data_IF_109435954927
#
_entry.id   IF_109435954927
#
_cell.length_a   1.000
_cell.length_b   1.000
_cell.length_c   1.000
_cell.angle_alpha   90.00
_cell.angle_beta   90.00
_cell.angle_gamma   90.00
#
_symmetry.space_group_name_H-M   'P 1'
#
loop_
_entity.id
_entity.type
_entity.pdbx_description
1 polymer ?
#
# COMPACT_ATOMS: atom_id res chain seq x y z
N UNK A 1 13.89 -35.32 40.16
CA UNK A 1 13.66 -33.89 38.32
C UNK A 1 13.14 -32.99 38.73
N UNK A 2 14.30 -32.08 39.36
CA UNK A 2 13.42 -30.60 38.87
C UNK A 2 13.00 -30.31 38.05
N UNK A 3 12.02 -29.38 38.21
CA UNK A 3 11.56 -28.73 37.33
C UNK A 3 12.37 -27.54 36.33
N UNK A 4 12.43 -27.15 35.62
CA UNK A 4 12.95 -25.89 34.27
C UNK A 4 12.55 -25.14 34.81
N UNK A 5 13.74 -23.90 34.89
CA UNK A 5 13.03 -22.47 35.48
C UNK A 5 12.26 -21.61 34.40
N UNK A 6 10.76 -21.07 34.72
CA UNK A 6 10.34 -20.73 33.80
C UNK A 6 10.79 -19.72 32.78
N UNK A 7 11.40 -19.44 32.98
CA UNK A 7 12.66 -18.46 32.09
C UNK A 7 13.50 -19.41 30.70
N UNK A 8 13.42 -20.39 31.12
CA UNK A 8 14.56 -21.59 30.43
C UNK A 8 13.35 -22.48 29.31
N UNK A 9 12.19 -22.59 30.16
CA UNK A 9 10.89 -22.72 29.71
C UNK A 9 10.13 -21.76 28.34
N UNK A 10 10.41 -20.83 28.58
CA UNK A 10 10.19 -20.01 27.96
C UNK A 10 10.66 -19.27 26.73
N UNK A 11 12.46 -19.37 26.97
CA UNK A 11 13.10 -19.76 26.00
C UNK A 11 12.89 -20.86 24.36
N UNK A 12 12.49 -22.36 25.22
CA UNK A 12 12.39 -23.12 24.69
C UNK A 12 10.85 -22.96 23.63
N UNK A 13 10.26 -22.41 24.42
CA UNK A 13 8.91 -22.28 23.87
C UNK A 13 8.72 -21.29 22.73
N UNK A 14 9.28 -20.32 22.78
CA UNK A 14 9.43 -19.17 21.70
C UNK A 14 10.52 -20.01 20.75
N UNK A 15 11.25 -20.52 20.53
CA UNK A 15 12.54 -21.46 20.02
C UNK A 15 11.31 -21.82 18.87
N UNK A 16 10.82 -22.94 19.56
CA UNK A 16 9.97 -24.08 19.21
C UNK A 16 8.80 -23.34 18.21
N UNK A 17 8.54 -21.80 18.46
CA UNK A 17 7.14 -21.65 18.24
C UNK A 17 7.81 -21.09 16.81
N UNK A 18 9.29 -20.39 16.78
CA UNK A 18 9.94 -19.78 15.23
C UNK A 18 10.19 -21.37 14.70
N UNK A 19 10.77 -22.30 14.93
CA UNK A 19 10.65 -23.57 14.18
C UNK A 19 9.23 -23.58 13.64
N UNK A 20 7.94 -23.71 14.28
CA UNK A 20 6.82 -24.02 13.63
C UNK A 20 6.32 -23.44 12.55
N UNK A 21 6.99 -21.91 13.01
CA UNK A 21 6.40 -20.86 11.98
C UNK A 21 7.65 -20.73 10.89
N UNK A 22 8.73 -21.01 10.40
CA UNK A 22 9.62 -21.18 9.34
C UNK A 22 8.99 -22.90 8.80
N UNK A 23 8.55 -23.49 9.30
CA UNK A 23 8.14 -24.90 8.90
C UNK A 23 7.17 -24.25 7.72
N UNK A 24 6.06 -23.91 8.02
CA UNK A 24 4.86 -23.53 7.76
C UNK A 24 5.12 -22.29 6.49
N UNK A 25 6.35 -21.86 6.46
CA UNK A 25 6.42 -20.60 5.30
C UNK A 25 6.62 -21.65 3.77
N UNK A 26 6.40 -20.73 2.52
CA UNK A 26 7.01 -21.54 1.06
C UNK A 26 8.66 -21.30 0.99
N UNK A 27 9.21 -22.31 0.62
CA UNK A 27 10.69 -23.11 0.20
C UNK A 27 11.56 -21.51 0.22
N UNK A 28 11.00 -20.21 -0.50
CA UNK A 28 11.95 -19.21 -1.16
C UNK A 28 11.62 -18.18 0.05
N UNK A 29 10.80 -18.24 0.98
CA UNK A 29 10.63 -17.22 2.13
C UNK A 29 10.99 -17.99 3.34
N UNK A 30 11.19 -19.22 3.48
CA UNK A 30 11.92 -19.94 4.66
C UNK A 30 13.44 -19.36 4.27
N UNK A 31 14.30 -19.60 3.00
CA UNK A 31 15.49 -19.29 2.75
C UNK A 31 15.70 -17.46 2.70
N UNK A 32 14.94 -17.09 2.83
CA UNK A 32 14.91 -15.36 2.91
C UNK A 32 15.25 -14.88 4.26
N UNK A 33 13.82 -15.57 5.53
CA UNK A 33 13.95 -15.23 6.47
C UNK A 33 15.43 -15.98 7.74
N UNK A 34 15.85 -17.19 6.69
CA UNK A 34 16.98 -18.02 6.91
C UNK A 34 18.54 -16.70 6.87
N UNK A 35 18.35 -16.61 6.05
CA UNK A 35 19.26 -15.40 5.20
C UNK A 35 19.19 -13.98 6.25
N UNK A 36 18.07 -13.49 6.28
CA UNK A 36 18.02 -12.19 7.12
C UNK A 36 18.51 -12.70 9.11
N UNK A 37 18.43 -13.84 8.90
CA UNK A 37 18.46 -14.00 10.98
C UNK A 37 20.08 -13.78 11.03
N UNK A 38 20.78 -14.67 9.70
CA UNK A 38 22.51 -14.78 9.80
C UNK A 38 22.93 -13.29 9.49
N UNK A 39 22.33 -12.27 8.88
CA UNK A 39 22.60 -10.56 9.12
C UNK A 39 22.57 -11.00 10.14
N UNK A 40 21.57 -10.73 11.56
CA UNK A 40 21.48 -9.97 12.19
C UNK A 40 22.86 -11.14 13.10
N UNK A 41 22.62 -11.69 12.89
CA UNK A 41 23.74 -12.62 13.97
C UNK A 41 24.86 -12.51 13.70
N UNK A 42 25.61 -12.32 12.49
CA UNK A 42 27.30 -12.02 12.00
C UNK A 42 27.87 -11.12 12.39
N UNK A 43 26.98 -9.81 12.73
CA UNK A 43 27.75 -8.69 13.37
C UNK A 43 27.62 -9.36 14.96
N UNK A 44 26.90 -9.63 15.39
CA UNK A 44 27.37 -9.96 17.16
C UNK A 44 28.11 -11.39 17.40
N UNK A 45 28.51 -12.38 16.32
CA UNK A 45 29.49 -13.36 16.38
C UNK A 45 30.74 -12.63 15.67
N UNK A 46 30.72 -11.90 14.71
CA UNK A 46 32.08 -10.76 14.60
C UNK A 46 32.69 -10.24 15.70
N UNK A 47 32.07 -9.36 16.65
CA UNK A 47 32.41 -8.73 17.96
C UNK A 47 32.84 -10.03 18.72
N UNK A 48 32.85 -10.89 18.45
CA UNK A 48 32.94 -12.09 19.61
C UNK A 48 33.94 -12.65 18.24
N UNK A 49 35.17 -12.29 17.79
CA UNK A 49 36.35 -13.00 16.93
C UNK A 49 36.11 -14.22 15.76
N UNK A 50 34.28 -14.50 15.93
CA UNK A 50 34.35 -15.71 15.10
C UNK A 50 33.72 -15.07 13.56
N UNK A 51 34.28 -15.30 12.54
CA UNK A 51 34.15 -15.23 10.97
C UNK A 51 32.78 -15.72 10.72
N UNK A 52 31.91 -14.92 10.52
CA UNK A 52 30.93 -15.56 9.86
C UNK A 52 30.51 -14.81 8.49
N UNK A 53 30.63 -15.82 7.52
CA UNK A 53 30.31 -14.86 6.65
C UNK A 53 28.39 -15.02 6.03
N UNK A 54 27.67 -14.32 6.06
CA UNK A 54 26.34 -13.88 5.55
C UNK A 54 26.59 -14.12 3.91
N UNK A 55 25.43 -14.89 3.66
CA UNK A 55 24.76 -14.94 2.89
C UNK A 55 23.91 -13.72 1.72
N UNK A 56 24.81 -13.67 0.63
CA UNK A 56 23.54 -12.46 -0.22
C UNK A 56 23.35 -13.36 -1.31
N UNK A 57 21.91 -13.05 -1.72
CA UNK A 57 20.61 -13.49 -2.43
C UNK A 57 20.76 -12.47 -3.54
N UNK A 58 20.94 -12.04 -4.13
CA UNK A 58 20.43 -11.35 -5.30
C UNK A 58 19.91 -11.85 -6.39
N UNK A 59 18.36 -12.04 -5.65
CA UNK A 59 17.23 -12.60 -7.34
C UNK A 59 17.09 -11.94 -7.96
N UNK A 60 17.87 -11.04 -8.95
CA UNK A 60 17.81 -10.39 -9.75
C UNK A 60 16.68 -10.77 -10.74
N UNK A 61 15.44 -10.47 -11.33
CA UNK A 61 14.49 -10.84 -12.21
C UNK A 61 14.88 -11.29 -13.36
N UNK A 62 14.30 -12.81 -13.74
CA UNK A 62 13.82 -13.24 -15.01
C UNK A 62 13.26 -14.43 -15.05
N UNK A 63 11.95 -14.37 -14.49
CA UNK A 63 11.38 -15.44 -15.12
C UNK A 63 9.69 -15.01 -15.44
N UNK A 64 9.44 -14.60 -16.58
CA UNK A 64 8.36 -14.56 -17.56
C UNK A 64 7.58 -15.57 -17.37
N UNK A 65 6.56 -15.14 -17.07
CA UNK A 65 4.97 -15.98 -17.67
C UNK A 65 5.40 -17.33 -17.58
N UNK A 66 4.46 -17.98 -16.37
CA UNK A 66 3.23 -19.27 -16.63
C UNK A 66 3.16 -19.63 -15.42
N UNK A 67 1.83 -20.12 -15.30
CA UNK A 67 0.94 -20.84 -13.80
C UNK A 67 1.54 -21.38 -12.84
N UNK A 68 2.28 -21.60 -12.23
CA UNK A 68 2.36 -22.71 -11.23
C UNK A 68 1.20 -23.81 -11.14
N UNK A 69 1.52 -24.82 -12.09
CA UNK A 69 0.66 -25.87 -12.18
C UNK A 69 1.52 -27.23 -11.97
N UNK A 70 1.74 -27.73 -11.00
CA UNK A 70 1.93 -29.34 -10.68
C UNK A 70 3.66 -29.39 -10.29
N UNK A 71 3.85 -30.40 -8.83
CA UNK A 71 5.10 -30.02 -8.29
C UNK A 71 5.67 -31.30 -8.90
N UNK A 72 5.59 -32.43 -9.41
CA UNK A 72 6.00 -33.89 -9.55
C UNK A 72 7.25 -34.18 -10.63
N UNK A 73 7.31 -33.05 -11.72
CA UNK A 73 8.12 -33.29 -12.99
C UNK A 73 9.02 -32.64 -13.20
N UNK A 74 9.78 -31.74 -12.65
CA UNK A 74 10.92 -30.73 -12.28
C UNK A 74 11.98 -30.94 -11.66
N UNK A 75 11.41 -31.96 -11.02
CA UNK A 75 12.68 -32.82 -9.66
C UNK A 75 14.32 -33.19 -10.01
N UNK A 76 13.86 -33.26 -11.47
CA UNK A 76 15.40 -34.23 -12.26
C UNK A 76 15.83 -33.22 -13.17
N UNK A 77 15.52 -32.13 -13.42
CA UNK A 77 15.93 -30.76 -14.34
C UNK A 77 16.99 -30.00 -13.62
N UNK A 78 16.63 -29.80 -12.05
CA UNK A 78 18.04 -29.15 -11.19
C UNK A 78 18.80 -29.37 -10.81
N UNK A 79 19.27 -30.88 -11.33
CA UNK A 79 20.27 -32.37 -10.50
C UNK A 79 21.16 -31.78 -11.29
N UNK A 80 21.57 -30.92 -12.24
CA UNK A 80 23.02 -31.09 -13.02
C UNK A 80 23.75 -29.82 -12.95
N UNK A 81 23.46 -28.38 -12.60
CA UNK A 81 24.90 -26.93 -11.72
C UNK A 81 24.27 -25.98 -10.72
N UNK A 82 25.11 -26.01 -9.76
CA UNK A 82 24.99 -24.90 -9.16
C UNK A 82 24.57 -24.68 -7.73
N UNK A 83 25.62 -24.46 -6.80
CA UNK A 83 25.33 -23.88 -5.76
C UNK A 83 24.41 -24.45 -4.55
N UNK A 84 23.24 -24.27 -5.03
CA UNK A 84 21.73 -24.55 -4.31
C UNK A 84 21.72 -25.57 -3.20
N UNK A 85 22.00 -26.76 -3.87
CA UNK A 85 22.19 -27.96 -2.71
C UNK A 85 23.05 -28.01 -1.61
N UNK A 86 24.48 -27.18 -1.69
CA UNK A 86 25.18 -26.98 -0.37
C UNK A 86 24.46 -26.22 0.04
N UNK A 87 23.51 -25.12 0.43
CA UNK A 87 22.81 -24.37 1.03
C UNK A 87 21.74 -25.36 1.36
N UNK A 88 21.21 -26.20 0.82
CA UNK A 88 19.88 -27.21 1.14
C UNK A 88 20.22 -28.38 1.98
N UNK A 89 21.82 -28.98 2.01
CA UNK A 89 22.34 -29.56 2.96
C UNK A 89 22.48 -29.35 4.48
N UNK A 90 23.43 -27.96 4.13
CA UNK A 90 23.64 -27.56 5.61
C UNK A 90 22.42 -26.42 6.17
N UNK A 91 21.73 -25.88 5.67
CA UNK A 91 20.08 -25.22 6.46
C UNK A 91 19.45 -27.17 7.10
N UNK A 92 19.13 -27.71 6.36
CA UNK A 92 19.07 -28.78 7.18
C UNK A 92 19.92 -29.57 8.25
N UNK A 93 21.41 -29.57 8.05
CA UNK A 93 22.41 -29.62 9.15
C UNK A 93 22.09 -28.86 10.30
N UNK A 94 21.90 -27.46 10.82
CA UNK A 94 21.65 -26.51 11.35
C UNK A 94 20.28 -26.65 12.19
N UNK A 95 19.26 -27.50 11.01
CA UNK A 95 17.91 -27.88 11.98
C UNK A 95 18.08 -29.32 12.54
N UNK A 96 18.84 -29.74 12.25
CA UNK A 96 18.79 -31.21 12.45
C UNK A 96 19.83 -32.02 13.37
N UNK A 97 20.44 -31.56 14.13
CA UNK A 97 21.43 -32.33 14.82
C UNK A 97 20.56 -32.24 16.25
N UNK A 98 20.43 -33.76 16.31
CA UNK A 98 20.11 -34.54 17.66
C UNK A 98 21.49 -34.53 18.66
N UNK A 99 21.32 -33.35 19.26
CA UNK A 99 22.87 -33.05 20.07
C UNK A 99 22.76 -34.51 20.94
N UNK A 100 23.22 -35.71 20.87
CA UNK A 100 23.37 -37.11 21.64
C UNK A 100 24.49 -37.72 20.38
N UNK A 101 25.84 -38.10 20.88
CA UNK A 101 26.35 -39.17 19.60
C UNK A 101 26.75 -38.71 18.82
N UNK A 102 28.20 -38.54 18.42
CA UNK A 102 29.53 -39.12 19.55
C UNK A 102 30.60 -38.09 19.59
N UNK A 103 31.24 -38.11 21.10
CA UNK A 103 32.00 -37.21 21.52
C UNK A 103 33.63 -37.91 21.02
N UNK A 104 34.48 -36.57 20.52
CA UNK A 104 36.08 -37.73 20.61
C UNK A 104 36.47 -37.25 21.47
N UNK A 105 37.65 -37.48 22.28
CA UNK A 105 38.27 -36.95 23.42
C UNK A 105 38.44 -35.48 23.59
N UNK A 106 39.03 -34.42 22.56
CA UNK A 106 38.77 -33.47 22.79
C UNK A 106 37.91 -32.19 22.92
N UNK A 107 36.41 -33.05 22.35
CA UNK A 107 35.39 -32.37 22.85
C UNK A 107 34.72 -32.15 24.27
N UNK A 108 35.33 -33.11 25.28
CA UNK A 108 35.15 -33.53 26.51
C UNK A 108 35.19 -32.34 27.15
N UNK A 109 36.43 -31.35 27.09
CA UNK A 109 37.36 -30.30 27.52
C UNK A 109 35.88 -29.15 27.01
N UNK A 110 35.35 -29.49 26.28
CA UNK A 110 34.40 -28.44 25.80
C UNK A 110 32.80 -28.32 26.62
N UNK A 111 32.85 -30.02 27.12
CA UNK A 111 31.45 -30.24 27.83
C UNK A 111 31.46 -30.10 29.20
N UNK A 112 32.68 -30.39 29.83
CA UNK A 112 32.93 -30.19 30.76
C UNK A 112 32.86 -28.34 31.68
N UNK A 113 33.52 -27.59 30.24
CA UNK A 113 32.83 -26.33 30.77
C UNK A 113 31.13 -26.00 31.04
N UNK A 114 30.00 -26.49 29.60
CA UNK A 114 29.20 -26.43 29.82
C UNK A 114 28.12 -27.32 31.28
N UNK A 115 29.04 -28.38 32.00
CA UNK A 115 28.17 -28.70 32.74
C UNK A 115 28.30 -27.99 34.16
N UNK A 116 29.45 -26.74 34.15
CA UNK A 116 29.96 -25.75 35.18
C UNK A 116 29.10 -24.69 35.34
N UNK A 117 28.09 -24.35 34.03
CA UNK A 117 27.16 -23.51 34.02
C UNK A 117 25.54 -23.94 34.72
N UNK A 118 25.30 -25.42 35.34
CA UNK A 118 24.07 -25.93 35.73
C UNK A 118 24.18 -26.02 37.59
N UNK A 119 25.51 -24.94 38.47
CA UNK A 119 25.62 -25.30 39.50
C UNK A 119 25.45 -23.69 39.90
N UNK A 120 24.21 -22.86 40.43
CA UNK A 120 23.98 -21.69 40.66
C UNK A 120 24.84 -21.06 41.65
N UNK A 121 25.21 -21.96 42.45
CA UNK A 121 25.96 -21.73 43.94
C UNK A 121 27.54 -21.76 43.51
N UNK A 122 28.40 -22.60 42.50
CA UNK A 122 29.55 -22.46 42.12
C UNK A 122 29.63 -21.13 41.27
N UNK A 123 28.77 -20.48 40.85
CA UNK A 123 28.63 -18.95 40.13
C UNK A 123 28.32 -17.73 41.15
N UNK A 124 28.14 -17.92 41.82
CA UNK A 124 27.88 -16.58 43.00
C UNK A 124 29.28 -16.33 43.61
N UNK A 125 30.28 -17.52 43.43
CA UNK A 125 31.65 -17.85 44.13
C UNK A 125 32.57 -16.89 42.80
N UNK A 126 32.19 -16.86 41.79
CA UNK A 126 32.85 -16.61 40.69
C UNK A 126 32.34 -15.53 39.66
N UNK A 127 30.79 -14.82 40.14
CA UNK A 127 30.57 -14.01 39.35
C UNK A 127 30.68 -12.72 39.81
N UNK A 128 31.57 -12.88 41.22
CA UNK A 128 32.07 -11.41 41.81
C UNK A 128 33.36 -11.48 41.09
N UNK A 129 33.77 -11.72 40.06
CA UNK A 129 35.12 -11.46 38.96
C UNK A 129 34.93 -11.20 37.39
N UNK A 130 33.53 -11.44 37.45
CA UNK A 130 32.95 -11.18 36.10
C UNK A 130 31.66 -9.80 36.09
N UNK A 131 31.76 -8.53 36.55
CA UNK A 131 30.86 -7.38 36.95
C UNK A 131 30.14 -7.74 35.51
N UNK A 132 28.88 -8.03 35.36
CA UNK A 132 28.44 -6.94 34.25
C UNK A 132 29.06 -5.75 33.48
N UNK A 133 29.41 -6.54 32.03
CA UNK A 133 30.36 -5.53 31.65
C UNK A 133 28.94 -4.20 31.76
N UNK A 134 28.92 -3.53 32.41
CA UNK A 134 27.79 -2.36 32.36
C UNK A 134 28.36 -1.45 31.15
N UNK A 135 27.58 -1.40 29.92
CA UNK A 135 27.75 -0.69 28.94
C UNK A 135 27.88 0.76 29.36
N UNK A 136 29.39 1.01 29.63
CA UNK A 136 29.49 2.60 30.09
C UNK A 136 29.09 3.27 29.19
N UNK A 137 28.11 4.73 29.38
CA UNK A 137 28.22 5.66 28.12
C UNK A 137 26.53 5.24 27.75
N UNK A 138 27.12 5.99 26.18
CA UNK A 138 25.79 5.96 25.85
C UNK A 138 24.92 4.40 24.75
N UNK A 139 24.29 3.78 25.59
CA UNK A 139 23.05 2.99 24.61
C UNK A 139 21.97 3.27 24.61
N UNK A 140 21.18 3.16 23.09
CA UNK A 140 19.94 3.26 23.00
C UNK A 140 19.38 1.78 22.66
N UNK A 141 18.23 1.46 22.92
CA UNK A 141 17.62 0.00 22.23
C UNK A 141 16.29 0.55 21.81
N UNK A 142 15.98 0.01 20.69
CA UNK A 142 14.50 0.10 20.10
C UNK A 142 13.55 -0.65 20.21
N UNK A 143 12.45 -0.22 21.12
CA UNK A 143 11.54 -0.81 21.99
C UNK A 143 10.19 -1.11 20.72
N UNK A 144 9.58 -0.60 20.11
CA UNK A 144 8.34 -0.16 18.83
C UNK A 144 8.25 1.12 18.23
N UNK A 145 7.58 0.40 16.87
CA UNK A 145 7.25 1.90 16.51
C UNK A 145 5.87 2.25 16.42
N UNK A 146 5.47 3.87 17.47
CA UNK A 146 4.23 4.19 18.05
C UNK A 146 3.06 4.40 17.74
N UNK A 147 3.77 5.23 16.11
CA UNK A 147 3.16 5.41 14.78
C UNK A 147 3.80 4.60 14.03
N UNK A 148 2.81 5.03 13.03
CA UNK A 148 3.57 4.01 11.29
C UNK A 148 3.58 3.59 11.27
N UNK A 149 3.46 2.30 11.55
CA UNK A 149 4.16 0.65 11.82
C UNK A 149 4.96 0.44 10.25
N UNK A 150 5.95 0.30 10.08
CA UNK A 150 7.01 -0.91 8.43
C UNK A 150 5.79 -1.00 7.80
N UNK A 151 5.79 -0.77 6.39
CA UNK A 151 4.98 -0.74 5.55
C UNK A 151 3.76 -0.14 5.08
N UNK A 152 3.09 0.63 6.35
CA UNK A 152 2.00 1.57 6.36
C UNK A 152 2.26 2.04 4.80
N UNK A 153 0.92 1.91 4.44
CA UNK A 153 0.38 2.96 3.20
C UNK A 153 -0.17 4.12 3.08
N UNK A 154 0.67 4.78 2.52
CA UNK A 154 0.29 6.71 2.45
C UNK A 154 0.17 7.17 1.16
N UNK A 155 -0.58 8.17 0.48
CA UNK A 155 -0.65 8.71 -0.06
C UNK A 155 0.50 9.23 -0.24
N UNK A 156 0.58 10.23 -1.81
CA UNK A 156 1.81 10.76 -2.18
C UNK A 156 1.35 12.23 -1.90
N UNK A 157 2.53 12.51 -1.27
CA UNK A 157 2.42 14.21 -0.25
C UNK A 157 2.06 14.32 0.95
N UNK A 158 1.52 13.14 1.61
CA UNK A 158 0.79 12.95 2.44
C UNK A 158 1.70 13.52 3.77
N UNK A 159 1.00 14.65 4.57
CA UNK A 159 2.01 14.64 5.72
C UNK A 159 1.76 13.54 7.32
N UNK A 160 2.72 12.94 7.76
CA UNK A 160 2.13 12.01 8.66
C UNK A 160 3.67 12.58 9.95
N UNK A 161 3.28 11.90 10.91
CA UNK A 161 4.42 12.19 12.23
C UNK A 161 4.87 10.71 12.60
N UNK A 162 6.37 10.50 12.44
CA UNK A 162 6.23 8.90 12.78
C UNK A 162 7.43 9.21 14.43
N UNK A 163 6.69 8.06 15.39
CA UNK A 163 6.84 8.10 16.81
C UNK A 163 7.86 6.73 16.94
N UNK A 164 9.04 6.69 17.50
CA UNK A 164 9.48 5.22 18.02
C UNK A 164 9.57 5.76 19.48
N UNK A 165 9.24 4.60 20.09
CA UNK A 165 9.42 4.62 21.13
C UNK A 165 11.04 3.97 21.23
N UNK A 166 12.21 4.15 22.58
CA UNK A 166 13.52 4.19 22.46
C UNK A 166 13.51 3.95 23.77
N UNK A 167 14.40 3.02 24.23
CA UNK A 167 14.86 2.52 26.02
C UNK A 167 16.42 3.18 26.07
N UNK A 168 16.67 3.82 26.62
CA UNK A 168 18.33 4.38 27.25
C UNK A 168 18.79 2.59 28.05
N UNK A 169 19.66 2.00 27.38
CA UNK A 169 19.82 1.01 27.84
C UNK A 169 21.58 1.24 28.12
N UNK A 170 22.16 2.34 28.10
CA UNK A 170 23.56 2.76 28.30
C UNK A 170 23.29 3.02 30.11
N UNK A 171 24.04 3.42 30.28
CA UNK A 171 25.07 4.20 31.86
C UNK A 171 24.44 5.40 31.80
N UNK A 172 24.25 6.36 30.83
CA UNK A 172 24.50 7.66 30.90
C UNK A 172 23.30 8.24 30.95
N UNK A 173 22.73 9.67 31.15
CA UNK A 173 21.45 9.87 31.24
C UNK A 173 21.66 11.09 30.16
N UNK A 174 20.94 10.92 28.90
CA UNK A 174 20.66 11.43 27.89
C UNK A 174 20.63 13.09 28.19
N UNK A 175 20.72 14.40 28.30
CA UNK A 175 20.73 15.71 28.08
C UNK A 175 21.35 16.39 27.01
N UNK A 176 20.36 17.09 26.70
CA UNK A 176 20.81 17.97 25.24
C UNK A 176 21.51 16.61 23.99
N UNK A 177 20.70 15.52 23.68
CA UNK A 177 21.02 14.75 23.12
C UNK A 177 19.91 14.51 21.81
N UNK A 178 20.20 14.55 20.55
CA UNK A 178 19.45 14.34 19.15
C UNK A 178 19.43 12.99 18.54
N UNK A 179 17.84 13.12 17.73
CA UNK A 179 17.86 11.87 16.77
C UNK A 179 18.22 12.18 15.55
N UNK A 180 19.37 11.99 14.48
CA UNK A 180 19.42 13.05 13.12
C UNK A 180 18.97 11.83 11.95
N UNK A 181 18.92 12.36 10.93
CA UNK A 181 18.51 12.21 9.61
C UNK A 181 19.77 11.34 9.21
N UNK A 182 20.11 10.02 9.01
CA UNK A 182 21.41 9.13 8.76
C UNK A 182 21.72 8.61 7.41
N UNK A 183 20.30 8.39 6.63
CA UNK A 183 20.19 8.06 4.95
C UNK A 183 19.15 7.76 4.87
N UNK A 184 18.78 7.44 3.09
CA UNK A 184 17.63 6.96 2.98
C UNK A 184 16.53 8.26 2.00
N UNK A 185 15.62 8.24 2.16
CA UNK A 185 14.38 9.32 2.28
C UNK A 185 14.40 9.95 3.26
N UNK A 186 14.39 11.11 2.67
CA UNK A 186 14.50 12.23 3.96
C UNK A 186 12.80 12.52 4.54
N UNK A 187 12.35 12.01 3.62
CA UNK A 187 10.52 12.54 4.32
C UNK A 187 10.13 13.72 4.73
N UNK A 188 11.12 14.39 4.69
CA UNK A 188 10.64 15.91 5.12
C UNK A 188 11.60 17.21 5.44
N UNK A 189 11.67 18.28 6.38
CA UNK A 189 12.29 19.25 6.15
C UNK A 189 13.79 18.90 7.39
N UNK A 190 12.83 18.57 8.52
CA UNK A 190 13.90 18.03 9.66
C UNK A 190 14.60 17.30 9.70
N UNK A 191 16.31 17.47 10.15
CA UNK A 191 17.21 16.80 9.84
C UNK A 191 17.70 15.91 11.21
N UNK A 192 17.18 16.54 12.17
CA UNK A 192 17.74 16.47 13.94
C UNK A 192 16.34 17.08 14.72
N UNK A 193 16.04 16.11 15.48
CA UNK A 193 15.09 16.50 16.45
C UNK A 193 15.65 16.45 17.96
N UNK A 194 15.37 17.19 18.99
CA UNK A 194 15.78 16.79 19.98
C UNK A 194 15.04 15.33 21.05
N UNK A 195 15.89 14.90 21.57
CA UNK A 195 15.40 13.45 22.67
C UNK A 195 15.07 14.24 23.82
N UNK A 196 14.00 14.24 25.02
CA UNK A 196 13.74 13.98 25.80
C UNK A 196 14.59 13.70 27.02
N UNK A 197 14.99 13.90 28.20
CA UNK A 197 15.99 13.96 29.11
C UNK A 197 15.59 13.03 29.71
N UNK A 198 16.33 11.46 29.10
CA UNK A 198 16.37 9.97 29.36
C UNK A 198 17.09 9.33 30.39
N UNK A 199 16.98 9.12 31.72
CA UNK A 199 17.76 8.36 32.47
C UNK A 199 17.67 6.99 31.96
N UNK A 200 19.02 6.30 32.38
CA UNK A 200 19.27 5.09 32.38
C UNK A 200 18.23 4.12 32.82
N UNK A 201 17.62 3.02 32.07
CA UNK A 201 16.33 1.91 32.04
C UNK A 201 15.19 2.89 31.69
N UNK A 202 14.75 4.15 31.50
CA UNK A 202 13.54 4.53 31.03
C UNK A 202 13.37 4.57 29.65
N UNK A 203 12.03 4.69 29.45
CA UNK A 203 12.23 5.01 27.88
C UNK A 203 11.55 5.81 27.48
N UNK A 204 11.52 6.60 25.97
CA UNK A 204 11.26 7.60 25.49
C UNK A 204 10.49 7.21 24.23
N UNK A 205 9.63 8.45 24.04
CA UNK A 205 9.28 8.30 22.42
C UNK A 205 9.35 10.18 21.89
N UNK A 206 9.97 9.32 20.77
CA UNK A 206 10.90 10.68 19.89
C UNK A 206 9.90 10.72 18.30
N UNK A 207 9.33 11.76 18.51
CA UNK A 207 7.91 11.94 17.00
C UNK A 207 8.87 12.96 16.33
N UNK A 208 8.93 12.62 14.91
CA UNK A 208 9.30 13.50 13.89
C UNK A 208 8.32 13.79 12.59
N UNK A 209 7.87 15.34 12.26
CA UNK A 209 6.84 15.43 11.43
C UNK A 209 7.49 15.12 9.92
N UNK A 210 6.93 14.05 9.10
CA UNK A 210 7.21 13.93 7.84
C UNK A 210 5.94 13.91 7.03
N UNK A 211 6.85 14.19 5.19
CA UNK A 211 5.80 14.25 4.04
C UNK A 211 6.05 13.21 3.08
N UNK A 212 4.98 12.40 2.90
CA UNK A 212 5.44 11.28 2.46
C UNK A 212 5.96 11.51 0.57
N UNK A 213 6.76 10.99 -0.14
CA UNK A 213 7.47 11.33 -1.41
C UNK A 213 6.28 11.13 -2.30
N UNK A 214 6.85 11.66 -3.39
CA UNK A 214 5.36 11.99 -4.34
C UNK A 214 6.07 10.78 -5.42
N UNK A 215 7.06 10.19 -5.42
CA UNK A 215 7.19 8.57 -6.15
C UNK A 215 6.17 7.51 -5.68
N UNK A 216 6.08 7.18 -5.98
CA UNK A 216 5.18 5.24 -5.66
C UNK A 216 6.26 4.70 -5.45
N UNK A 217 5.72 3.99 -4.32
CA UNK A 217 6.26 2.46 -3.77
C UNK A 217 6.72 2.43 -2.41
N UNK A 218 7.97 1.87 -2.00
CA UNK A 218 8.58 1.55 -0.67
C UNK A 218 9.59 2.74 -0.77
N UNK A 219 10.09 3.30 0.21
CA UNK A 219 10.59 4.82 1.07
C UNK A 219 10.67 4.00 2.21
N UNK A 220 12.15 4.58 2.29
CA UNK A 220 12.95 4.21 3.65
C UNK A 220 13.74 5.39 4.22
N UNK A 221 13.68 5.70 5.46
CA UNK A 221 14.46 6.65 6.10
C UNK A 221 15.01 6.28 7.33
N UNK A 222 16.29 6.30 7.46
CA UNK A 222 17.18 6.04 9.07
C UNK A 222 17.49 6.48 9.26
N UNK A 223 17.42 6.79 11.12
CA UNK A 223 17.61 7.96 11.87
C UNK A 223 18.21 7.60 13.18
N UNK A 224 19.32 8.04 13.06
CA UNK A 224 20.75 7.89 14.71
C UNK A 224 20.53 8.57 15.37
N UNK A 225 20.70 7.94 16.72
CA UNK A 225 21.05 8.73 17.96
C UNK A 225 22.35 9.82 18.12
N UNK A 226 22.32 10.77 18.60
CA UNK A 226 23.63 11.51 18.94
C UNK A 226 23.72 12.17 20.15
N UNK A 227 24.88 12.06 20.60
CA UNK A 227 25.22 12.87 22.04
C UNK A 227 25.25 13.87 21.96
N UNK A 228 25.00 15.07 23.30
CA UNK A 228 25.23 16.26 23.45
C UNK A 228 26.83 16.98 22.26
N UNK A 229 27.39 16.33 22.19
CA UNK A 229 28.75 16.41 21.62
C UNK A 229 28.28 15.85 19.95
N UNK A 230 27.52 15.29 19.80
CA UNK A 230 27.87 14.83 18.20
C UNK A 230 27.95 13.71 18.29
N UNK A 231 28.53 12.73 19.11
CA UNK A 231 28.94 11.59 18.63
C UNK A 231 27.77 10.53 18.33
N UNK A 232 27.89 10.02 17.64
CA UNK A 232 26.85 9.08 17.20
C UNK A 232 27.08 7.74 18.24
N UNK A 233 25.85 7.36 18.53
CA UNK A 233 25.46 6.09 19.16
C UNK A 233 24.12 5.31 18.71
N UNK A 234 24.12 3.87 19.27
CA UNK A 234 22.57 3.14 19.20
C UNK A 234 22.88 2.29 17.73
N UNK A 235 21.59 2.00 17.56
CA UNK A 235 21.52 1.39 16.46
C UNK A 235 20.87 2.43 15.59
N UNK A 236 20.40 2.12 14.73
CA UNK A 236 19.65 3.35 13.72
C UNK A 236 18.08 2.78 13.81
N UNK A 237 17.25 3.34 14.18
CA UNK A 237 15.63 3.06 13.46
C UNK A 237 15.14 3.81 12.60
N UNK A 238 14.10 3.16 11.64
CA UNK A 238 13.55 3.85 10.42
C UNK A 238 12.52 3.81 10.42
N UNK A 239 12.01 4.39 9.29
CA UNK A 239 10.41 4.64 8.62
C UNK A 239 10.40 3.81 7.51
N UNK A 240 9.74 3.22 7.05
CA UNK A 240 9.45 2.10 6.09
C UNK A 240 8.00 2.63 5.85
N UNK A 241 7.61 3.36 4.61
CA UNK A 241 6.29 3.36 3.93
C UNK A 241 6.19 3.03 2.57
N UNK A 242 5.09 2.78 1.96
CA UNK A 242 4.56 2.56 1.24
C UNK A 242 3.37 3.72 0.27
N UNK A 243 4.53 4.59 -0.52
CA UNK A 243 3.43 5.70 -1.00
C UNK A 243 2.15 4.69 -2.05
N UNK A 244 1.17 5.35 -2.12
CA UNK A 244 0.22 4.72 -3.05
C UNK A 244 0.69 5.32 -4.41
N UNK A 245 0.82 4.63 -5.51
CA UNK A 245 0.97 5.25 -7.10
C UNK A 245 -0.42 4.96 -7.22
N UNK A 246 -0.16 6.93 -7.66
CA UNK A 246 -1.04 7.46 -9.11
C UNK A 246 -0.16 7.28 -10.40
N UNK A 247 -0.96 6.79 -11.44
CA UNK A 247 0.35 6.64 -12.58
C UNK A 247 -0.06 8.28 -13.84
N UNK A 248 0.97 8.31 -13.74
CA UNK A 248 1.05 10.08 -14.47
C UNK A 248 0.06 10.14 -15.24
N UNK A 249 -1.04 11.67 -15.36
CA UNK A 249 -1.83 11.51 -16.16
C UNK A 249 -1.47 11.09 -17.69
N UNK A 250 -0.08 11.94 -18.44
CA UNK A 250 0.73 11.60 -19.73
C UNK A 250 0.68 9.91 -20.20
N UNK A 251 0.93 8.97 -19.36
CA UNK A 251 0.92 7.35 -19.48
C UNK A 251 -0.27 6.74 -19.09
N UNK A 252 -1.42 7.21 -18.43
CA UNK A 252 -2.85 6.85 -18.55
C UNK A 252 -3.28 7.70 -20.31
N UNK A 253 -3.05 8.77 -20.53
CA UNK A 253 -3.68 9.01 -22.14
C UNK A 253 -2.79 8.41 -23.21
N UNK A 254 -1.96 7.85 -22.75
CA UNK A 254 -0.78 6.74 -24.12
C UNK A 254 -1.60 5.64 -23.59
N UNK A 255 -1.86 4.92 -22.62
CA UNK A 255 -2.62 4.04 -22.71
C UNK A 255 -4.11 3.38 -22.80
N UNK A 256 -4.68 5.22 -22.80
CA UNK A 256 -6.14 5.38 -23.60
C UNK A 256 -5.98 5.62 -25.40
N UNK A 257 -5.16 5.35 -25.82
CA UNK A 257 -4.58 5.08 -27.10
C UNK A 257 -4.81 3.60 -27.67
N UNK A 258 -4.24 2.75 -26.68
CA UNK A 258 -3.98 1.42 -26.87
C UNK A 258 -4.72 0.40 -27.93
N UNK A 259 -4.52 -0.38 -28.85
CA UNK A 259 -5.40 -1.28 -29.46
C UNK A 259 -7.01 -2.09 -28.83
N UNK A 260 -6.17 -2.28 -27.34
CA UNK A 260 -6.91 -2.89 -26.43
C UNK A 260 -7.67 -2.35 -25.62
N UNK A 261 -9.28 -2.62 -26.33
CA UNK A 261 -10.40 -2.38 -25.22
C UNK A 261 -10.20 -2.15 -23.35
N UNK A 262 -9.49 -3.46 -23.01
CA UNK A 262 -9.03 -3.93 -21.48
C UNK A 262 -8.00 -3.11 -21.01
N UNK A 263 -7.25 -2.35 -22.09
CA UNK A 263 -6.00 -1.69 -21.88
C UNK A 263 -6.50 -0.68 -21.60
N UNK A 264 -7.30 0.38 -22.84
CA UNK A 264 -7.99 1.77 -22.41
C UNK A 264 -9.20 1.88 -20.96
N UNK A 265 -10.06 0.67 -20.82
CA UNK A 265 -10.91 0.40 -19.17
C UNK A 265 -10.04 0.71 -18.34
N UNK A 266 -8.87 0.34 -18.00
CA UNK A 266 -8.35 0.62 -17.10
C UNK A 266 -7.36 1.96 -16.88
N UNK A 267 -7.26 2.31 -18.38
CA UNK A 267 -6.63 3.55 -18.25
C UNK A 267 -7.34 4.56 -17.67
N UNK A 268 -9.03 4.33 -18.00
CA UNK A 268 -9.94 5.71 -17.62
C UNK A 268 -10.30 4.83 -16.05
N UNK A 269 -10.12 3.82 -15.47
CA UNK A 269 -10.38 3.57 -14.04
C UNK A 269 -9.65 4.32 -13.36
N UNK A 270 -8.28 4.41 -13.36
CA UNK A 270 -7.11 4.93 -13.09
C UNK A 270 -7.04 6.40 -13.46
N UNK A 271 -8.09 6.94 -14.55
CA UNK A 271 -7.96 8.64 -14.78
C UNK A 271 -9.08 9.07 -13.64
N UNK A 272 -10.10 8.29 -13.25
CA UNK A 272 -11.42 8.41 -12.48
C UNK A 272 -10.27 9.05 -11.09
N UNK A 273 -9.87 7.87 -10.78
CA UNK A 273 -9.07 8.09 -9.60
C UNK A 273 -7.76 9.00 -9.61
N UNK A 274 -7.71 9.84 -10.46
CA UNK A 274 -6.94 11.09 -10.24
C UNK A 274 -7.83 12.35 -10.08
N UNK A 275 -9.11 12.15 -10.01
CA UNK A 275 -10.18 12.95 -9.80
C UNK A 275 -9.75 14.30 -10.91
N UNK A 276 -10.63 15.59 -10.93
CA UNK A 276 -10.65 16.79 -11.31
C UNK A 276 -10.06 17.03 -12.84
N UNK A 277 -8.38 16.76 -12.67
CA UNK A 277 -7.68 17.33 -13.73
C UNK A 277 -7.60 16.16 -14.69
N UNK A 278 -8.37 14.24 -14.44
CA UNK A 278 -8.69 13.85 -15.52
C UNK A 278 -9.94 14.09 -16.12
N UNK A 279 -10.98 15.25 -16.04
CA UNK A 279 -12.12 15.24 -16.45
C UNK A 279 -11.93 15.48 -18.06
N UNK A 280 -11.23 16.51 -18.52
CA UNK A 280 -11.19 16.47 -19.70
C UNK A 280 -10.41 15.18 -20.51
N UNK A 281 -9.85 14.76 -20.34
CA UNK A 281 -9.26 13.49 -20.64
C UNK A 281 -11.12 12.48 -21.02
N UNK A 282 -11.23 11.80 -19.41
CA UNK A 282 -13.04 11.56 -19.71
C UNK A 282 -13.56 11.60 -20.78
N UNK A 283 -14.09 13.23 -20.79
CA UNK A 283 -14.79 13.69 -21.60
C UNK A 283 -14.70 13.42 -22.97
N UNK A 284 -13.29 13.26 -22.99
CA UNK A 284 -12.74 13.29 -24.61
C UNK A 284 -13.35 11.12 -24.66
N UNK A 285 -13.01 10.25 -23.63
CA UNK A 285 -13.22 8.85 -23.96
C UNK A 285 -14.29 8.77 -24.26
N UNK A 286 -15.26 9.26 -23.86
CA UNK A 286 -16.81 9.51 -23.79
C UNK A 286 -17.54 9.88 -24.81
N UNK A 287 -17.16 10.96 -25.28
CA UNK A 287 -17.03 11.17 -26.81
C UNK A 287 -16.83 10.86 -27.62
N UNK A 288 -15.40 9.71 -27.89
CA UNK A 288 -14.73 9.15 -28.87
C UNK A 288 -14.18 8.04 -29.02
N UNK A 289 -14.44 7.17 -28.06
CA UNK A 289 -13.98 5.83 -28.05
C UNK A 289 -15.02 5.03 -28.61
N UNK A 290 -14.06 4.42 -29.43
CA UNK A 290 -15.08 3.46 -30.36
C UNK A 290 -15.90 2.22 -29.44
N UNK A 291 -15.13 1.91 -28.32
CA UNK A 291 -15.94 0.71 -27.05
C UNK A 291 -17.24 1.01 -26.26
N UNK A 292 -17.95 0.64 -26.06
CA UNK A 292 -19.45 1.28 -25.40
C UNK A 292 -18.35 0.79 -23.90
N UNK A 293 -17.72 0.20 -23.61
CA UNK A 293 -17.62 -0.43 -21.98
C UNK A 293 -16.38 0.89 -21.75
N UNK A 294 -15.65 1.13 -22.41
CA UNK A 294 -14.53 2.60 -21.90
C UNK A 294 -15.58 4.20 -22.17
N UNK A 295 -16.44 4.64 -23.51
CA UNK A 295 -17.50 5.30 -22.89
C UNK A 295 -18.17 5.12 -21.92
N UNK A 296 -18.87 3.92 -21.30
CA UNK A 296 -19.63 3.57 -20.36
C UNK A 296 -18.68 3.63 -18.54
N UNK A 297 -17.20 3.76 -18.75
CA UNK A 297 -16.44 3.76 -17.57
C UNK A 297 -16.33 4.99 -17.44
N UNK A 298 -15.82 5.97 -18.68
CA UNK A 298 -15.83 7.08 -18.87
C UNK A 298 -16.49 7.88 -17.84
N UNK A 299 -17.79 7.70 -18.38
CA UNK A 299 -19.16 8.77 -17.47
C UNK A 299 -19.25 8.05 -16.54
N UNK A 300 -19.22 7.01 -16.18
CA UNK A 300 -18.93 6.65 -14.04
C UNK A 300 -18.07 8.14 -13.60
N UNK A 301 -17.13 7.43 -13.98
CA UNK A 301 -15.65 8.44 -13.61
C UNK A 301 -15.99 9.53 -13.61
N UNK A 302 -16.18 10.50 -14.95
CA UNK A 302 -17.06 11.72 -14.74
C UNK A 302 -18.13 12.15 -13.62
N UNK A 303 -19.09 11.05 -13.52
CA UNK A 303 -19.97 11.46 -12.59
C UNK A 303 -19.58 11.43 -10.97
N UNK A 304 -18.02 10.61 -10.55
CA UNK A 304 -17.49 10.27 -9.03
C UNK A 304 -16.39 11.70 -9.27
N UNK A 305 -16.20 12.17 -10.21
CA UNK A 305 -15.50 13.71 -9.68
C UNK A 305 -16.82 14.90 -9.52
N UNK A 306 -16.17 15.23 -8.44
CA UNK A 306 -16.83 16.49 -7.44
C UNK A 306 -15.46 17.47 -7.38
N UNK A 307 -16.25 18.72 -7.91
CA UNK A 307 -18.01 18.94 -8.07
C UNK A 307 -18.14 18.34 -9.64
N UNK A 308 -19.12 18.17 -10.03
CA UNK A 308 -19.44 17.91 -11.56
C UNK A 308 -19.49 19.10 -12.14
N UNK A 309 -19.00 19.47 -13.59
CA UNK A 309 -18.61 20.51 -14.13
C UNK A 309 -20.10 20.55 -15.51
N UNK A 310 -20.45 21.71 -15.56
CA UNK A 310 -21.77 21.90 -16.70
C UNK A 310 -21.17 20.40 -17.88
N UNK A 311 -19.81 20.75 -18.10
CA UNK A 311 -19.26 20.10 -19.70
C UNK A 311 -19.91 18.44 -19.24
N UNK A 312 -18.95 18.38 -18.15
CA UNK A 312 -19.24 16.47 -17.64
C UNK A 312 -20.84 16.26 -18.23
N UNK A 313 -21.70 17.13 -17.20
CA UNK A 313 -22.81 17.02 -17.63
C UNK A 313 -23.65 16.98 -18.55
N UNK A 314 -23.19 17.94 -19.77
CA UNK A 314 -23.56 18.03 -20.99
C UNK A 314 -23.21 17.08 -21.65
N UNK A 315 -22.22 15.93 -21.16
CA UNK A 315 -21.57 14.82 -21.93
C UNK A 315 -22.36 13.78 -21.56
N UNK A 316 -22.86 13.72 -20.70
CA UNK A 316 -23.86 12.62 -19.85
C UNK A 316 -25.10 12.82 -20.68
N UNK A 317 -25.55 13.56 -20.39
CA UNK A 317 -27.07 14.03 -21.44
C UNK A 317 -26.85 13.13 -22.58
N UNK A 318 -25.55 13.72 -23.51
CA UNK A 318 -25.56 13.34 -24.46
C UNK A 318 -25.36 12.20 -24.96
N UNK A 319 -25.44 11.44 -23.72
CA UNK A 319 -24.68 9.28 -23.75
C UNK A 319 -26.23 9.25 -23.78
N UNK A 320 -27.57 10.05 -23.53
CA UNK A 320 -28.17 9.23 -23.32
C UNK A 320 -28.71 8.78 -24.69
N UNK A 321 -27.97 9.64 -26.02
CA UNK A 321 -28.60 9.30 -27.83
C UNK A 321 -26.83 8.00 -27.88
N UNK A 322 -26.58 7.65 -27.44
CA UNK A 322 -25.34 6.70 -27.11
C UNK A 322 -25.45 5.87 -28.37
N UNK A 323 -24.47 4.98 -29.54
CA UNK A 323 -26.06 4.05 -30.58
C UNK A 323 -25.51 2.95 -29.54
N UNK A 324 -24.90 2.40 -28.63
CA UNK A 324 -24.52 1.19 -27.86
C UNK A 324 -25.94 1.81 -26.23
N UNK A 325 -26.72 0.64 -26.08
CA UNK A 325 -27.62 0.57 -25.35
C UNK A 325 -27.56 0.38 -23.90
N UNK A 326 -25.92 -0.20 -23.78
CA UNK A 326 -25.13 -0.09 -22.49
C UNK A 326 -25.50 1.15 -22.15
N UNK A 327 -24.14 2.20 -22.93
CA UNK A 327 -24.22 3.47 -22.78
C UNK A 327 -25.64 3.81 -22.13
N UNK A 328 -26.41 4.23 -22.82
CA UNK A 328 -27.65 4.93 -22.75
C UNK A 328 -28.37 4.46 -21.01
N UNK A 329 -27.93 2.67 -20.69
CA UNK A 329 -28.42 2.59 -19.43
C UNK A 329 -27.36 3.23 -18.45
N UNK A 330 -26.34 3.27 -18.16
CA UNK A 330 -25.33 4.15 -17.98
C UNK A 330 -25.76 5.40 -17.53
N UNK A 331 -25.74 6.53 -18.44
CA UNK A 331 -26.53 7.71 -18.55
C UNK A 331 -27.59 7.65 -17.87
N UNK A 332 -28.78 7.13 -18.11
CA UNK A 332 -29.59 7.12 -17.15
C UNK A 332 -29.83 7.25 -15.81
N UNK A 333 -28.87 5.71 -15.21
CA UNK A 333 -28.48 5.47 -13.95
C UNK A 333 -27.73 6.76 -13.17
N UNK A 334 -27.01 7.28 -13.75
CA UNK A 334 -26.12 8.66 -13.22
C UNK A 334 -26.65 9.52 -13.52
N UNK A 335 -27.73 9.99 -14.70
CA UNK A 335 -28.45 10.85 -14.00
C UNK A 335 -29.04 11.12 -13.15
N UNK A 336 -30.17 10.02 -13.03
CA UNK A 336 -30.70 9.35 -11.72
C UNK A 336 -29.98 9.59 -10.31
N UNK A 337 -28.66 9.48 -10.51
CA UNK A 337 -28.13 9.37 -9.22
C UNK A 337 -27.76 10.99 -9.05
N UNK A 338 -27.42 11.68 -9.92
CA UNK A 338 -27.43 13.55 -9.77
C UNK A 338 -28.60 13.97 -9.39
N UNK A 339 -30.01 13.56 -9.91
CA UNK A 339 -30.71 13.71 -8.97
C UNK A 339 -31.55 14.75 -9.44
N UNK A 340 -33.18 15.43 -10.01
CA UNK A 340 -32.91 16.34 -10.13
C UNK A 340 -33.57 17.81 -10.08
N UNK A 341 -33.21 17.63 -8.73
CA UNK A 341 -32.68 18.90 -8.23
C UNK A 341 -31.28 19.78 -8.47
N UNK A 342 -30.26 18.73 -9.15
CA UNK A 342 -28.70 19.44 -9.46
C UNK A 342 -28.90 20.01 -10.89
N UNK A 343 -29.98 19.51 -11.63
CA UNK A 343 -30.30 20.05 -13.07
C UNK A 343 -30.38 21.67 -13.20
N UNK A 344 -31.01 22.30 -12.76
CA UNK A 344 -31.07 23.60 -13.04
C UNK A 344 -29.74 24.53 -12.66
N UNK A 345 -28.74 23.26 -12.10
CA UNK A 345 -27.69 24.44 -11.60
C UNK A 345 -26.67 23.86 -12.81
N UNK A 346 -26.67 22.57 -13.42
CA UNK A 346 -25.95 22.13 -14.31
C UNK A 346 -26.50 22.43 -15.85
N UNK A 347 -27.06 23.34 -15.58
CA UNK A 347 -27.53 23.55 -17.44
C UNK A 347 -26.75 24.44 -18.36
N UNK A 348 -26.22 23.98 -18.99
CA UNK A 348 -25.80 25.17 -20.48
C UNK A 348 -26.34 25.45 -21.72
N UNK A 349 -25.99 26.41 -22.31
CA UNK A 349 -26.91 26.58 -23.75
C UNK A 349 -27.21 25.19 -24.31
N UNK A 350 -26.15 24.63 -24.20
CA UNK A 350 -26.53 22.90 -25.39
C UNK A 350 -27.38 22.23 -24.55
N UNK A 351 -27.70 22.29 -23.31
CA UNK A 351 -29.00 21.68 -22.44
C UNK A 351 -30.55 21.14 -22.78
N UNK A 352 -30.66 21.75 -23.42
CA UNK A 352 -32.28 22.08 -24.21
C UNK A 352 -32.11 21.63 -25.42
N UNK A 353 -31.48 22.02 -26.49
CA UNK A 353 -31.51 21.08 -27.65
C UNK A 353 -30.65 19.69 -27.88
N UNK A 354 -30.09 19.52 -26.87
CA UNK A 354 -29.37 18.11 -26.35
C UNK A 354 -30.55 16.99 -26.12
N UNK A 355 -31.10 17.29 -25.24
CA UNK A 355 -32.42 16.60 -24.54
C UNK A 355 -34.10 17.12 -25.97
N UNK A 356 -34.05 17.84 -26.11
CA UNK A 356 -35.06 17.79 -27.31
C UNK A 356 -34.97 16.71 -28.59
N UNK A 357 -33.07 16.96 -28.62
CA UNK A 357 -32.95 15.32 -29.66
C UNK A 357 -33.42 13.77 -28.94
N UNK A 358 -33.10 13.64 -27.72
CA UNK A 358 -33.27 12.66 -27.07
C UNK A 358 -34.75 12.26 -27.13
N UNK A 359 -35.69 13.31 -27.97
CA UNK A 359 -37.12 13.15 -27.69
C UNK A 359 -37.51 12.03 -28.84
N UNK A 360 -36.52 11.55 -29.78
CA UNK A 360 -36.49 10.92 -31.34
C UNK A 360 -35.77 10.04 -30.51
N UNK A 361 -35.73 9.63 -29.47
CA UNK A 361 -34.73 8.43 -29.41
C UNK A 361 -35.55 7.10 -29.20
N UNK A 362 -35.45 5.99 -29.76
CA UNK A 362 -35.97 5.06 -30.05
C UNK A 362 -36.09 4.28 -28.75
N UNK A 363 -35.08 4.32 -28.11
CA UNK A 363 -35.19 3.71 -26.57
C UNK A 363 -36.17 4.19 -25.99
N UNK A 364 -36.88 3.92 -25.02
CA UNK A 364 -38.35 4.60 -24.25
C UNK A 364 -37.76 4.91 -23.15
N UNK A 365 -37.03 4.70 -22.65
CA UNK A 365 -36.26 4.96 -21.42
C UNK A 365 -35.59 5.90 -21.36
N UNK A 366 -34.50 6.06 -22.70
CA UNK A 366 -33.81 7.42 -22.48
C UNK A 366 -34.73 8.63 -23.38
N UNK A 367 -35.83 8.35 -23.65
CA UNK A 367 -37.03 9.16 -24.21
C UNK A 367 -37.64 9.94 -23.35
N UNK A 368 -38.39 8.81 -22.20
CA UNK A 368 -38.48 9.32 -20.88
C UNK A 368 -37.76 10.16 -20.16
N UNK A 369 -36.48 9.62 -19.83
CA UNK A 369 -35.92 10.58 -19.08
C UNK A 369 -35.61 12.19 -19.66
N UNK A 370 -35.38 11.83 -21.27
CA UNK A 370 -35.84 13.85 -21.62
C UNK A 370 -36.36 14.19 -21.56
N UNK A 371 -37.76 13.77 -21.43
CA UNK A 371 -39.32 14.80 -21.25
C UNK A 371 -39.01 15.05 -19.66
N UNK A 372 -38.54 13.56 -19.02
CA UNK A 372 -38.35 14.27 -17.68
C UNK A 372 -37.49 15.65 -17.38
N UNK A 373 -36.47 15.19 -17.88
CA UNK A 373 -35.08 16.69 -17.21
C UNK A 373 -35.76 17.78 -18.18
N UNK A 374 -36.20 17.80 -19.03
CA UNK A 374 -36.95 18.97 -20.00
C UNK A 374 -38.14 19.90 -18.80
N UNK A 375 -39.58 18.72 -18.42
CA UNK A 375 -40.33 19.29 -17.11
C UNK A 375 -39.44 19.67 -16.38
N UNK A 376 -38.20 19.49 -15.43
CA UNK A 376 -37.55 20.01 -14.24
C UNK A 376 -36.84 21.31 -14.56
N UNK A 377 -36.71 21.61 -15.73
CA UNK A 377 -36.24 23.07 -16.08
C UNK A 377 -37.55 24.10 -16.44
N UNK A 378 -38.88 23.53 -16.50
CA UNK A 378 -39.91 24.29 -16.93
C UNK A 378 -39.75 25.31 -17.83
N UNK A 379 -39.99 26.57 -17.31
CA UNK A 379 -39.91 27.61 -18.29
C UNK A 379 -38.74 28.02 -18.98
N UNK A 380 -37.24 27.53 -18.14
CA UNK A 380 -36.25 27.55 -19.01
C UNK A 380 -36.14 26.68 -20.42
N UNK A 381 -36.79 25.41 -20.91
CA UNK A 381 -36.76 24.51 -21.65
C UNK A 381 -37.82 25.09 -22.75
N UNK A 382 -38.08 26.21 -23.05
CA UNK A 382 -39.78 26.73 -24.13
C UNK A 382 -38.76 26.53 -25.22
N UNK A 383 -37.60 26.09 -25.66
CA UNK A 383 -36.90 25.53 -27.35
C UNK A 383 -37.41 24.57 -27.27
N UNK A 384 -37.89 23.40 -26.46
CA UNK A 384 -38.12 22.16 -26.68
C UNK A 384 -39.55 21.76 -27.07
N UNK A 385 -40.43 23.35 -27.03
CA UNK A 385 -42.23 22.81 -27.00
C UNK A 385 -42.47 22.43 -28.26
N UNK A 386 -41.76 22.43 -29.32
CA UNK A 386 -42.14 22.09 -30.82
C UNK A 386 -41.75 20.53 -30.73
N UNK A 387 -40.74 20.15 -30.43
CA UNK A 387 -40.25 18.70 -30.16
C UNK A 387 -41.43 18.22 -29.69
N UNK A 388 -41.69 18.47 -28.13
CA UNK A 388 -42.83 17.53 -27.21
C UNK A 388 -43.84 17.97 -28.23
N UNK A 389 -44.26 18.59 -28.43
CA UNK A 389 -45.77 18.50 -29.23
C UNK A 389 -45.92 17.66 -30.91
N UNK A 390 -44.50 17.73 -31.19
CA UNK A 390 -44.53 16.38 -32.39
C UNK A 390 -44.59 15.06 -31.48
N UNK A 391 -43.89 15.01 -30.64
CA UNK A 391 -43.69 13.73 -29.78
C UNK A 391 -45.21 13.76 -29.85
N UNK A 392 -45.86 14.31 -28.57
CA UNK A 392 -47.73 14.09 -28.10
C UNK A 392 -48.66 13.66 -29.44
N UNK A 393 -47.87 14.36 -30.88
CA UNK A 393 -49.07 13.95 -31.85
C UNK A 393 -48.70 12.44 -32.19
N UNK A 394 -47.26 12.13 -32.43
CA UNK A 394 -46.86 10.91 -33.02
C UNK A 394 -47.20 9.68 -32.09
N UNK A 395 -47.65 9.97 -30.28
CA UNK A 395 -47.76 9.46 -29.21
C UNK A 395 -48.58 10.05 -28.64
N UNK A 396 -49.89 10.44 -28.69
CA UNK A 396 -51.12 10.69 -28.48
C UNK A 396 -51.54 9.76 -26.50
N UNK A 397 -50.89 9.30 -26.24
CA UNK A 397 -51.16 8.56 -24.79
C UNK A 397 -49.94 8.64 -23.79
N UNK A 398 -49.13 9.50 -24.82
CA UNK A 398 -47.65 9.74 -23.71
C UNK A 398 -47.91 11.02 -22.45
N UNK A 399 -48.97 10.47 -21.37
CA UNK A 399 -49.08 11.96 -20.61
C UNK A 399 -47.80 12.56 -20.13
N UNK A 400 -46.70 11.69 -19.79
CA UNK A 400 -45.26 12.02 -19.67
C UNK A 400 -45.09 13.54 -20.05
N UNK A 401 -45.01 13.37 -21.69
CA UNK A 401 -44.65 14.61 -22.62
C UNK A 401 -45.98 15.75 -22.42
N UNK A 402 -46.92 15.63 -22.39
CA UNK A 402 -47.98 16.09 -22.06
C UNK A 402 -48.34 17.37 -20.77
N UNK A 403 -47.57 16.40 -19.41
CA UNK A 403 -47.24 17.28 -18.76
C UNK A 403 -45.93 18.21 -18.32
N UNK A 404 -45.12 17.45 -18.68
CA UNK A 404 -43.80 18.57 -19.40
C UNK A 404 -44.19 19.71 -19.91
N UNK A 405 -45.15 19.76 -21.12
CA UNK A 405 -45.68 20.65 -21.98
C UNK A 405 -46.54 21.47 -21.00
N UNK A 406 -47.19 21.53 -20.39
CA UNK A 406 -47.84 22.06 -19.16
C UNK A 406 -46.75 23.02 -18.13
N UNK A 407 -45.56 22.17 -17.61
CA UNK A 407 -44.71 22.69 -16.86
C UNK A 407 -44.35 23.98 -17.74
N UNK A 408 -43.46 23.36 -18.75
CA UNK A 408 -42.54 24.10 -19.51
C UNK A 408 -43.83 26.11 -19.89
N UNK A 409 -44.78 25.69 -20.78
CA UNK A 409 -45.82 26.47 -20.74
C UNK A 409 -46.46 27.60 -19.51
N UNK A 410 -46.65 27.21 -18.64
CA UNK A 410 -46.99 27.49 -16.96
C UNK A 410 -48.14 27.85 -17.00
N UNK A 411 -48.64 26.33 -17.10
CA UNK A 411 -50.36 25.94 -17.28
C UNK A 411 -50.61 25.31 -16.36
#
# INVERSE_FOLDING_TARGET
MEAMSPEVTWLFAAMEKRRRKLAGLPFLEKVRAVVQLQRMIAPILGARGRQVRAWDIELSGRLGGKAMENPSTEGRRYQRNGPALAAVAFAFHVLSIPFAAEITSADMLHFKLLGEWANADAMEGKLGLYSVAQLTGNSATFVSDVTIPDGTVVNAGQRFTKTWRVKNSGSTSWNGYSLTFSGGDKMGTSTSVAVPTTTPGAMVDISVPMIAPTEPGPHRGDWRMRAADGAPFGEDVFVLITVKGTRPLAELETDLRDHSPEVRKKAVEALAALGPQAAPTLMQALKKDADAGVRGLAMAGLADIKPLSKEAFLGILTALNDPDDTVQLIAMEVLYAIGPGAVPTLVGPETVPTLARALTNPNPAAQSMAIQLLGVLGPAAKEAVPALRELVTRQPNNDLAKEALRVIEGH
#
